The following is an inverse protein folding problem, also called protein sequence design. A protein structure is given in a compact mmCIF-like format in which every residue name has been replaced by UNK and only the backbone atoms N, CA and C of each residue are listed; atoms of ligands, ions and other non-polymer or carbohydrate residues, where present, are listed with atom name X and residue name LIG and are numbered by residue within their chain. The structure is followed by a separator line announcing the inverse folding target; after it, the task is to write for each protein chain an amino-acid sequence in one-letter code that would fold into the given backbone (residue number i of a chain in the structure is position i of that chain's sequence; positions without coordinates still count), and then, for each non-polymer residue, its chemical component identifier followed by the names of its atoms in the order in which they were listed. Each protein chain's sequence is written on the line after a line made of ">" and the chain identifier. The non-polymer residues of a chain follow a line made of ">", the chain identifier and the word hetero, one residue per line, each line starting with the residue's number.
data_IF_710969756014
#
_entry.id   IF_710969756014
#
_cell.length_a   1.000
_cell.length_b   1.000
_cell.length_c   1.000
_cell.angle_alpha   90.00
_cell.angle_beta   90.00
_cell.angle_gamma   90.00
#
_symmetry.space_group_name_H-M   'P 1'
#
loop_
_entity.id
_entity.type
_entity.pdbx_description
1 polymer ?
#
# COMPACT_ATOMS: atom_id res chain seq x y z
N UNK A 1 2.24 -12.11 -6.60
CA UNK A 1 1.60 -11.05 -5.77
C UNK A 1 -0.06 -11.10 -6.57
N UNK A 2 -0.95 -11.18 -5.15
CA UNK A 2 -2.38 -11.60 -5.46
C UNK A 2 -2.53 -10.12 -4.65
N UNK A 3 -3.04 -8.90 -5.65
CA UNK A 3 -3.85 -7.51 -4.85
C UNK A 3 -5.02 -7.49 -4.74
N UNK A 4 -5.19 -6.86 -3.87
CA UNK A 4 -6.51 -6.52 -3.47
C UNK A 4 -6.88 -5.19 -4.23
N UNK A 5 -7.94 -4.81 -4.97
CA UNK A 5 -8.16 -3.63 -6.00
C UNK A 5 -8.77 -2.75 -4.83
N UNK A 6 -8.20 -1.74 -4.37
CA UNK A 6 -8.62 -0.71 -3.44
C UNK A 6 -9.82 0.33 -3.90
N UNK A 7 -10.64 0.21 -4.83
CA UNK A 7 -11.38 0.95 -5.44
C UNK A 7 -12.79 1.60 -5.03
N UNK A 8 -13.54 1.40 -3.51
CA UNK A 8 -14.36 1.86 -2.88
C UNK A 8 -13.91 2.67 -1.49
N UNK A 9 -14.42 3.67 -0.96
CA UNK A 9 -14.10 3.78 0.09
C UNK A 9 -14.30 3.03 1.52
N UNK A 10 -15.23 2.38 1.68
CA UNK A 10 -15.89 1.32 2.58
C UNK A 10 -14.56 0.44 2.79
N UNK A 11 -14.25 0.20 2.00
CA UNK A 11 -12.70 -0.57 1.83
C UNK A 11 -11.19 -0.40 2.80
N UNK A 12 -11.89 0.79 3.25
CA UNK A 12 -10.63 1.63 4.00
C UNK A 12 -10.84 1.47 5.56
N UNK A 13 -12.19 1.31 5.71
CA UNK A 13 -12.84 0.81 7.06
C UNK A 13 -12.56 -0.76 7.71
N UNK A 14 -12.56 -1.54 5.88
CA UNK A 14 -12.00 -2.99 6.04
C UNK A 14 -10.34 -2.85 6.30
N UNK A 15 -9.76 -2.47 5.26
CA UNK A 15 -8.04 -2.33 5.80
C UNK A 15 -7.97 -1.88 7.37
N UNK A 16 -8.96 -1.08 7.98
CA UNK A 16 -8.40 -1.00 9.17
C UNK A 16 -8.64 -1.25 10.47
N UNK A 17 -9.80 -2.58 10.03
CA UNK A 17 -10.11 -3.55 10.78
C UNK A 17 -9.30 -5.30 10.55
N UNK A 18 -8.92 -5.41 8.95
CA UNK A 18 -8.18 -6.35 8.55
C UNK A 18 -6.47 -6.04 9.65
N UNK A 19 -6.10 -4.77 9.60
CA UNK A 19 -4.98 -4.81 10.43
C UNK A 19 -4.70 -4.97 11.53
N UNK A 20 -5.66 -5.36 12.24
CA UNK A 20 -6.05 -5.82 14.08
C UNK A 20 -5.57 -7.21 13.85
N UNK A 21 -5.80 -8.07 13.17
CA UNK A 21 -5.29 -9.71 12.97
C UNK A 21 -4.00 -9.38 11.59
N UNK A 22 -3.46 -8.88 10.84
CA UNK A 22 -2.73 -9.06 10.16
C UNK A 22 -2.40 -8.03 9.46
N UNK A 23 -1.12 -7.03 9.50
CA UNK A 23 -0.87 -5.77 8.86
C UNK A 23 -1.59 -6.02 6.86
N UNK A 24 -1.77 -4.71 6.82
CA UNK A 24 -2.09 -4.50 5.58
C UNK A 24 -1.34 -3.57 4.54
N UNK A 25 -0.78 -3.59 3.51
CA UNK A 25 0.35 -3.28 2.79
C UNK A 25 -1.23 -2.18 1.45
N UNK A 26 -0.97 -0.74 1.50
CA UNK A 26 -1.35 -0.38 0.12
C UNK A 26 -0.38 0.29 -0.06
N UNK A 27 -0.28 -0.22 -1.21
CA UNK A 27 0.33 0.51 -2.33
C UNK A 27 -0.19 1.53 -3.84
N UNK A 28 -0.35 3.01 -3.00
CA UNK A 28 -0.91 3.92 -4.31
C UNK A 28 0.13 3.97 -5.58
N UNK A 29 -0.36 3.57 -6.76
CA UNK A 29 0.26 3.46 -8.24
C UNK A 29 -0.44 4.62 -9.18
N UNK A 30 0.24 5.37 -9.71
CA UNK A 30 0.21 6.39 -10.64
C UNK A 30 0.53 5.87 -11.99
N UNK A 31 -0.64 5.51 -12.74
CA UNK A 31 -0.24 4.42 -14.15
C UNK A 31 0.57 5.16 -14.85
N UNK A 32 0.98 6.60 -15.10
CA UNK A 32 1.01 7.82 -15.70
C UNK A 32 2.83 7.63 -15.45
N UNK A 33 3.37 7.35 -14.42
CA UNK A 33 4.81 7.69 -13.88
C UNK A 33 5.30 6.67 -13.86
N UNK A 34 6.87 6.57 -14.54
CA UNK A 34 7.35 5.98 -14.81
C UNK A 34 8.00 5.07 -13.62
N UNK A 35 8.38 6.00 -12.48
CA UNK A 35 8.87 6.27 -11.51
C UNK A 35 8.09 5.00 -10.31
N UNK A 36 6.40 5.45 -10.65
CA UNK A 36 5.74 4.10 -9.87
C UNK A 36 5.64 2.69 -10.65
N UNK A 37 5.74 2.73 -12.10
CA UNK A 37 5.73 1.79 -12.62
C UNK A 37 7.48 0.76 -12.24
N UNK A 38 8.32 1.79 -12.07
CA UNK A 38 9.64 0.56 -11.92
C UNK A 38 9.71 0.52 -10.42
N UNK A 39 9.04 0.93 -9.50
CA UNK A 39 8.98 0.51 -7.81
C UNK A 39 7.98 -0.83 -7.60
N UNK A 40 6.59 -0.56 -8.57
CA UNK A 40 5.91 -1.65 -8.79
C UNK A 40 6.45 -3.17 -9.45
N UNK A 41 6.82 -2.56 -9.94
CA UNK A 41 8.12 -3.99 -11.16
C UNK A 41 9.02 -4.53 -9.94
N UNK A 42 9.68 -3.58 -9.21
CA UNK A 42 10.92 -4.23 -8.07
C UNK A 42 10.47 -4.62 -7.41
N UNK A 43 9.11 -4.26 -6.39
CA UNK A 43 8.61 -4.65 -5.31
C UNK A 43 7.69 -6.29 -5.71
N UNK A 44 6.90 -6.30 -7.09
CA UNK A 44 6.54 -7.71 -7.18
C UNK A 44 7.26 -8.87 -7.75
N UNK A 45 8.64 -8.37 -8.58
CA UNK A 45 9.81 -9.29 -8.24
C UNK A 45 10.58 -9.79 -6.66
N UNK A 46 10.27 -9.71 -6.32
CA UNK A 46 11.06 -9.76 -5.07
C UNK A 46 9.59 -10.31 -3.91
N UNK A 47 8.89 -10.44 -4.45
CA UNK A 47 7.40 -10.71 -3.26
C UNK A 47 7.11 -12.84 -3.63
N UNK A 48 7.27 -12.59 -2.41
CA UNK A 48 7.11 -13.97 -2.34
C UNK A 48 5.90 -14.82 -2.28
N UNK A 49 5.69 -16.09 -2.07
CA UNK A 49 4.03 -16.77 -2.20
C UNK A 49 4.00 -16.58 -0.57
N UNK A 50 4.86 -16.92 0.05
CA UNK A 50 4.81 -16.98 1.72
C UNK A 50 4.46 -15.69 2.49
N UNK A 51 4.64 -14.52 1.66
CA UNK A 51 4.56 -13.22 2.17
C UNK A 51 2.87 -12.36 1.87
N UNK A 52 1.83 -13.48 1.44
CA UNK A 52 0.64 -13.24 1.94
C UNK A 52 -0.23 -13.60 3.33
N UNK A 53 0.98 -14.78 3.71
CA UNK A 53 0.74 -15.15 5.11
C UNK A 53 1.18 -14.19 6.49
N UNK A 54 1.82 -13.13 5.82
CA UNK A 54 2.54 -12.54 6.37
C UNK A 54 1.72 -10.94 6.63
N UNK A 55 1.36 -10.67 5.52
CA UNK A 55 0.50 -9.12 4.54
C UNK A 55 -0.48 -9.26 3.82
N UNK A 56 -1.31 -8.53 4.13
CA UNK A 56 -3.00 -8.20 3.37
C UNK A 56 -1.98 -7.32 2.01
N UNK A 57 -1.82 -7.46 0.93
CA UNK A 57 -1.79 -6.41 -0.22
C UNK A 57 -2.63 -5.85 -0.63
N UNK A 58 -3.15 -4.87 -0.86
CA UNK A 58 -3.99 -3.63 -1.66
C UNK A 58 -3.43 -2.51 -2.17
N UNK A 59 -3.85 -2.84 -3.66
CA UNK A 59 -3.19 -1.63 -4.69
C UNK A 59 -4.67 -0.56 -4.81
N UNK A 60 -3.80 0.42 -5.28
CA UNK A 60 -4.58 1.75 -5.10
C UNK A 60 -4.62 2.23 -6.63
N UNK A 61 -5.02 2.18 -7.71
CA UNK A 61 -5.01 3.09 -9.32
C UNK A 61 -5.60 4.40 -8.97
N UNK A 62 -4.09 5.03 -8.61
CA UNK A 62 -4.28 6.89 -7.57
C UNK A 62 -5.00 7.62 -9.00
N UNK A 63 -4.72 7.39 -10.25
CA UNK A 63 -5.27 7.93 -11.26
C UNK A 63 -7.08 7.84 -11.57
N UNK A 64 -7.00 6.54 -11.35
CA UNK A 64 -8.73 5.97 -11.65
C UNK A 64 -9.43 6.88 -9.98
N UNK A 65 -8.97 6.65 -8.94
CA UNK A 65 -9.42 6.84 -7.36
C UNK A 65 -8.86 7.77 -6.95
N UNK A 66 -8.46 9.09 -7.35
CA UNK A 66 -7.76 10.71 -6.63
C UNK A 66 -8.24 10.71 -5.20
N UNK A 67 -9.98 10.92 -5.25
CA UNK A 67 -10.39 10.77 -4.19
C UNK A 67 -10.29 9.58 -2.99
N UNK A 68 -10.39 8.56 -3.31
CA UNK A 68 -9.76 7.17 -2.22
C UNK A 68 -8.66 7.37 -1.91
N UNK A 69 -7.65 8.32 -2.91
CA UNK A 69 -6.15 8.43 -2.20
C UNK A 69 -6.56 9.65 -1.64
N UNK A 70 -6.82 10.46 -1.36
CA UNK A 70 -6.74 11.55 -0.14
C UNK A 70 -7.23 10.96 0.64
N UNK A 71 -8.45 10.20 0.53
CA UNK A 71 -9.12 9.59 1.83
C UNK A 71 -8.06 8.78 2.85
N UNK A 72 -7.20 8.08 2.19
CA UNK A 72 -6.19 7.70 2.93
C UNK A 72 -5.18 8.27 3.70
N UNK A 73 -4.95 9.37 3.45
CA UNK A 73 -4.25 10.50 3.53
C UNK A 73 -4.72 10.68 5.01
N UNK A 74 -5.43 11.31 4.78
CA UNK A 74 -6.68 12.07 6.01
C UNK A 74 -7.33 10.75 6.86
N UNK A 75 -7.39 9.90 6.57
CA UNK A 75 -7.67 8.50 7.46
C UNK A 75 -6.35 7.97 8.13
N UNK A 76 -4.87 7.95 7.52
CA UNK A 76 -3.99 7.61 8.14
C UNK A 76 -2.87 8.58 8.91
N UNK A 77 -3.28 9.93 8.45
CA UNK A 77 -2.71 10.79 9.22
C UNK A 77 -0.92 11.29 7.93
N UNK A 78 -1.14 10.83 6.95
CA UNK A 78 0.63 11.00 6.00
C UNK A 78 -0.26 12.00 5.07
N UNK A 79 1.04 11.93 4.52
CA UNK A 79 1.06 13.20 3.32
C UNK A 79 0.53 12.11 2.25
N UNK A 80 0.06 13.05 0.76
CA UNK A 80 0.25 12.45 -0.26
C UNK A 80 1.65 12.26 -0.94
N UNK A 81 1.66 10.95 -1.52
CA UNK A 81 2.78 10.62 -2.37
C UNK A 81 2.13 9.28 -3.55
N UNK A 82 3.54 9.87 -4.14
CA UNK A 82 2.84 8.44 -6.01
C UNK A 82 4.60 8.08 -6.89
N UNK A 83 4.92 6.78 -6.40
CA UNK A 83 4.17 6.16 -5.87
C UNK A 83 4.63 5.95 -3.78
N UNK A 84 3.23 4.85 -3.29
CA UNK A 84 4.05 5.19 -2.31
C UNK A 84 3.53 3.87 -1.56
N UNK A 85 3.98 3.42 -0.69
CA UNK A 85 3.62 2.40 -0.13
C UNK A 85 3.21 2.53 1.66
N UNK A 86 2.31 2.16 2.42
CA UNK A 86 1.93 2.53 3.51
C UNK A 86 1.32 0.90 4.04
N UNK A 87 2.62 0.86 5.15
CA UNK A 87 1.93 -0.35 5.67
C UNK A 87 0.73 0.12 7.07
N UNK A 88 -0.39 -1.02 7.38
CA UNK A 88 -1.12 -0.53 8.06
C UNK A 88 -1.36 -1.67 9.47
N UNK A 89 -1.20 -1.49 10.45
CA UNK A 89 -1.17 -2.14 11.68
C UNK A 89 -1.79 -1.83 12.74
N UNK A 90 -3.08 -2.45 13.62
CA UNK A 90 -3.54 -1.93 14.41
C UNK A 90 -4.48 -0.50 14.37
N UNK A 91 -5.04 -0.46 13.07
CA UNK A 91 -5.79 0.30 12.76
C UNK A 91 -5.23 1.75 12.37
N UNK A 92 -3.61 1.96 12.34
CA UNK A 92 -2.63 3.02 12.14
C UNK A 92 -1.55 2.84 10.75
N UNK A 93 -1.33 3.66 10.17
CA UNK A 93 0.08 3.45 9.85
C UNK A 93 1.25 3.19 10.26
N UNK A 94 1.80 2.88 10.65
CA UNK A 94 3.36 2.64 11.03
C UNK A 94 4.27 2.47 10.07
N UNK A 95 4.12 2.38 8.79
CA UNK A 95 5.55 2.71 7.89
C UNK A 95 5.09 3.15 6.83
N UNK A 96 5.41 4.01 6.16
CA UNK A 96 5.27 4.87 4.85
C UNK A 96 6.59 5.14 4.30
N UNK A 97 6.72 4.72 2.79
CA UNK A 97 7.88 5.24 2.10
C UNK A 97 7.69 5.32 0.74
N UNK A 98 7.73 6.39 -0.52
CA UNK A 98 7.79 6.67 -1.30
C UNK A 98 8.68 6.64 -2.57
N UNK A 99 8.23 6.95 -3.74
CA UNK A 99 9.58 6.87 -5.03
C UNK A 99 10.47 5.50 -5.17
N UNK A 100 11.77 6.11 -5.27
CA UNK A 100 13.13 5.08 -4.69
C UNK A 100 13.24 4.58 -3.41
N UNK A 101 12.72 5.60 -2.49
CA UNK A 101 12.65 4.84 -0.90
C UNK A 101 11.87 3.35 -0.80
N UNK A 102 10.98 3.16 -1.83
CA UNK A 102 10.23 1.81 -1.58
C UNK A 102 10.82 0.37 -1.70
N UNK A 103 11.36 0.14 -0.78
CA UNK A 103 12.06 -0.70 -0.76
C UNK A 103 11.68 -2.42 0.07
N UNK A 104 11.07 -3.86 -0.91
CA UNK A 104 10.55 -4.92 -0.27
C UNK A 104 11.67 -5.57 0.99
N UNK A 105 13.05 -4.71 0.87
CA UNK A 105 13.61 -5.83 2.69
C UNK A 105 12.92 -4.54 3.90
N UNK A 106 12.85 -3.69 3.41
CA UNK A 106 12.45 -2.70 4.64
C UNK A 106 11.02 -2.95 4.81
N UNK A 107 10.61 -3.05 4.12
CA UNK A 107 8.35 -3.44 4.43
C UNK A 107 8.40 -4.92 4.90
N UNK A 108 9.27 -5.87 4.73
CA UNK A 108 9.62 -7.04 5.54
C UNK A 108 10.09 -6.94 6.85
N UNK A 109 10.57 -5.96 7.07
CA UNK A 109 11.34 -5.84 8.44
C UNK A 109 10.44 -4.99 9.07
N UNK A 110 9.47 -4.58 8.49
CA UNK A 110 8.57 -3.99 9.53
C UNK A 110 6.94 -4.89 9.94
N UNK A 111 7.10 -5.71 9.32
CA UNK A 111 5.94 -6.98 9.35
C UNK A 111 6.42 -7.78 10.01
#
# INVERSE_FOLDING_TARGET
>A
MNWNKLTEATQIEEIKRLSYEKPVLIFKHSTRCSVSSMSLDRLLRNWKVADQEKVTPYFLDLISNRSLSNQIEVEFGIPHESPQVILIRDGKAVYNTSHYGISYHEIMEQI
#
